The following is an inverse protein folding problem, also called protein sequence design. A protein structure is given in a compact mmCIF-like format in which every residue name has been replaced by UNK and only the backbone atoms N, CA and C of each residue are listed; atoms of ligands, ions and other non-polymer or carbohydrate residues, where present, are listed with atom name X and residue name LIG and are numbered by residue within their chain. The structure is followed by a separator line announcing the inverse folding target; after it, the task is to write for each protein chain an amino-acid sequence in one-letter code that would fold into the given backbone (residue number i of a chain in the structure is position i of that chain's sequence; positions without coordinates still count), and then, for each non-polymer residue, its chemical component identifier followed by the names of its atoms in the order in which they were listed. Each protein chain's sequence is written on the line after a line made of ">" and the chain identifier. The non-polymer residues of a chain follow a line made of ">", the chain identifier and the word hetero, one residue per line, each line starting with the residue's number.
data_IF_825454121130
#
_entry.id   IF_825454121130
#
_cell.length_a   1.000
_cell.length_b   1.000
_cell.length_c   1.000
_cell.angle_alpha   90.00
_cell.angle_beta   90.00
_cell.angle_gamma   90.00
#
_symmetry.space_group_name_H-M   'P 1'
#
loop_
_entity.id
_entity.type
_entity.pdbx_description
1 polymer ?
#
# COMPACT_ATOMS: atom_id res chain seq x y z
N UNK A 1 -68.74 -32.50 20.27
CA UNK A 1 -69.06 -31.09 19.85
C UNK A 1 -69.80 -30.44 20.98
N UNK A 2 -69.52 -29.87 21.64
CA UNK A 2 -70.29 -29.19 22.79
C UNK A 2 -70.94 -27.85 22.16
N UNK A 3 -71.82 -27.16 22.25
CA UNK A 3 -72.38 -25.35 21.67
C UNK A 3 -72.97 -25.11 23.30
N UNK A 4 -72.02 -24.46 23.85
CA UNK A 4 -72.84 -23.36 24.85
C UNK A 4 -73.44 -21.87 24.33
N UNK A 5 -74.26 -21.74 24.05
CA UNK A 5 -74.77 -20.38 23.86
C UNK A 5 -74.30 -19.41 24.90
N UNK A 6 -73.76 -18.32 24.84
CA UNK A 6 -73.50 -17.06 26.13
C UNK A 6 -74.42 -16.30 25.40
N UNK A 7 -75.11 -15.18 26.57
CA UNK A 7 -76.09 -14.56 26.81
C UNK A 7 -76.20 -13.13 25.66
N UNK A 8 -75.02 -13.14 24.79
CA UNK A 8 -75.18 -12.56 23.69
C UNK A 8 -74.55 -12.86 22.70
N UNK A 9 -75.15 -13.48 21.73
CA UNK A 9 -75.25 -13.58 20.31
C UNK A 9 -74.29 -14.06 19.59
N UNK A 10 -73.15 -14.37 20.26
CA UNK A 10 -71.68 -14.65 19.33
C UNK A 10 -71.87 -16.75 19.53
N UNK A 11 -71.33 -16.98 18.65
CA UNK A 11 -71.43 -18.92 18.56
C UNK A 11 -70.30 -18.78 18.22
N UNK A 12 -69.35 -19.32 19.60
CA UNK A 12 -68.01 -19.83 19.49
C UNK A 12 -67.72 -21.10 18.94
N UNK A 13 -66.99 -21.83 18.17
CA UNK A 13 -67.34 -23.21 17.50
C UNK A 13 -65.80 -23.04 18.25
N UNK A 14 -65.27 -24.10 19.15
CA UNK A 14 -63.78 -24.77 19.48
C UNK A 14 -63.37 -25.92 19.16
N UNK A 15 -62.40 -26.30 18.09
CA UNK A 15 -61.95 -26.90 17.43
C UNK A 15 -61.26 -27.64 18.46
N UNK A 16 -60.90 -28.56 18.40
CA UNK A 16 -59.62 -29.41 19.48
C UNK A 16 -58.58 -29.36 18.72
N UNK A 17 -57.38 -30.11 19.50
CA UNK A 17 -56.00 -29.71 18.75
C UNK A 17 -55.72 -30.57 17.42
N UNK A 18 -55.49 -30.10 16.81
CA UNK A 18 -54.51 -30.67 15.25
C UNK A 18 -55.27 -30.33 14.07
N UNK A 19 -56.40 -29.29 14.22
CA UNK A 19 -56.99 -28.73 12.25
C UNK A 19 -56.43 -27.69 12.31
N UNK A 20 -56.44 -27.20 10.93
CA UNK A 20 -56.45 -25.79 10.84
C UNK A 20 -57.85 -25.27 10.75
N UNK A 21 -57.96 -24.06 10.83
CA UNK A 21 -59.43 -23.27 10.90
C UNK A 21 -59.76 -22.35 9.89
N UNK A 22 -59.79 -23.09 8.30
CA UNK A 22 -60.12 -21.75 7.76
C UNK A 22 -61.82 -21.56 7.59
N UNK A 23 -62.17 -21.48 8.67
CA UNK A 23 -63.44 -20.64 8.51
C UNK A 23 -63.35 -19.00 9.17
N UNK A 24 -63.69 -18.12 8.44
CA UNK A 24 -64.07 -16.72 8.56
C UNK A 24 -65.33 -16.45 8.48
N UNK A 25 -65.72 -17.29 9.48
CA UNK A 25 -67.52 -16.60 9.97
C UNK A 25 -68.03 -15.12 9.99
N UNK A 26 -67.52 -13.87 9.55
CA UNK A 26 -67.93 -13.05 9.89
C UNK A 26 -69.11 -12.65 9.67
N UNK A 27 -70.67 -12.80 10.15
CA UNK A 27 -71.36 -12.17 9.65
C UNK A 27 -71.26 -10.39 10.16
N UNK A 28 -71.23 -9.82 9.09
CA UNK A 28 -70.73 -8.36 9.58
C UNK A 28 -69.06 -8.08 9.70
N UNK A 29 -68.92 -6.82 8.80
CA UNK A 29 -67.18 -7.09 8.20
C UNK A 29 -66.04 -6.48 9.52
N UNK A 30 -65.49 -7.46 9.68
CA UNK A 30 -64.39 -7.04 10.05
C UNK A 30 -63.11 -8.08 10.49
N UNK A 31 -62.46 -8.72 8.94
CA UNK A 31 -61.75 -9.43 9.63
C UNK A 31 -59.99 -8.99 9.41
N UNK A 32 -59.93 -8.90 10.86
CA UNK A 32 -58.03 -8.79 10.79
C UNK A 32 -57.37 -9.84 10.72
N UNK A 33 -56.93 -10.56 9.91
CA UNK A 33 -56.16 -11.19 9.66
C UNK A 33 -55.39 -10.50 10.11
N UNK A 34 -54.47 -10.19 10.97
CA UNK A 34 -52.94 -10.05 11.65
C UNK A 34 -51.66 -11.27 10.58
N UNK A 35 -51.75 -10.45 8.99
CA UNK A 35 -50.65 -11.22 8.62
C UNK A 35 -49.60 -10.11 8.72
N UNK A 36 -48.48 -10.20 9.25
CA UNK A 36 -47.27 -9.82 9.56
C UNK A 36 -47.01 -9.15 8.41
N UNK A 37 -47.56 -8.05 7.90
CA UNK A 37 -47.14 -6.88 6.41
C UNK A 37 -45.21 -7.41 6.84
N UNK A 38 -44.43 -8.08 6.29
CA UNK A 38 -43.34 -8.24 5.78
C UNK A 38 -43.35 -7.66 4.32
N UNK A 39 -42.97 -6.40 3.87
CA UNK A 39 -43.49 -6.03 2.79
C UNK A 39 -43.08 -7.13 1.65
N UNK A 40 -43.01 -7.76 0.92
CA UNK A 40 -43.03 -8.44 -0.39
C UNK A 40 -42.87 -7.74 -1.45
N UNK A 41 -41.79 -7.38 -1.90
CA UNK A 41 -41.32 -6.83 -2.94
C UNK A 41 -41.85 -7.10 -4.61
N UNK A 42 -42.94 -8.46 -4.22
CA UNK A 42 -43.97 -8.94 -5.59
C UNK A 42 -44.85 -8.23 -5.71
N UNK A 43 -45.45 -7.75 -4.41
CA UNK A 43 -46.85 -6.83 -4.62
C UNK A 43 -46.57 -5.35 -4.27
N UNK A 44 -46.65 -4.69 -5.59
CA UNK A 44 -46.78 -3.21 -5.54
C UNK A 44 -47.43 -2.36 -4.71
N UNK A 45 -47.12 -1.81 -4.29
CA UNK A 45 -47.69 -0.98 -3.44
C UNK A 45 -49.13 -0.28 -3.88
N UNK A 46 -50.16 -0.64 -3.13
CA UNK A 46 -51.52 -0.51 -3.36
C UNK A 46 -51.97 0.56 -3.05
N UNK A 47 -52.20 1.86 -3.42
CA UNK A 47 -52.99 3.24 -3.17
C UNK A 47 -54.23 3.24 -2.95
N UNK A 48 -55.06 2.34 -3.39
CA UNK A 48 -56.46 2.53 -3.76
C UNK A 48 -57.18 2.64 -2.71
N UNK A 49 -56.88 2.90 -1.24
CA UNK A 49 -57.97 2.50 0.03
C UNK A 49 -56.91 3.42 0.79
N UNK A 50 -57.83 4.18 1.51
CA UNK A 50 -56.97 5.30 1.99
C UNK A 50 -56.20 4.19 3.33
N UNK A 51 -56.74 3.28 3.94
CA UNK A 51 -55.88 2.57 4.76
C UNK A 51 -54.91 1.91 4.24
N UNK A 52 -54.70 1.03 3.13
CA UNK A 52 -53.92 0.57 2.45
C UNK A 52 -52.62 1.81 2.11
N UNK A 53 -53.20 2.73 1.98
CA UNK A 53 -52.49 4.36 1.51
C UNK A 53 -51.51 4.55 2.84
N UNK A 54 -52.13 4.50 3.92
CA UNK A 54 -51.40 4.74 5.24
C UNK A 54 -50.01 3.63 5.72
N UNK A 55 -50.89 2.45 5.48
CA UNK A 55 -49.73 0.92 5.73
C UNK A 55 -49.02 1.34 4.49
N UNK A 56 -48.71 1.84 3.24
CA UNK A 56 -47.60 2.08 2.57
C UNK A 56 -46.60 3.16 2.42
N UNK A 57 -47.23 4.34 3.63
CA UNK A 57 -46.44 5.41 3.77
C UNK A 57 -45.48 4.59 4.93
N UNK A 58 -46.09 4.09 5.46
CA UNK A 58 -45.56 3.55 6.98
C UNK A 58 -44.44 2.48 6.32
N UNK A 59 -44.25 1.49 5.23
CA UNK A 59 -43.12 0.76 4.42
C UNK A 59 -42.75 1.40 4.28
N UNK A 60 -42.76 2.57 3.59
CA UNK A 60 -41.75 3.23 2.71
C UNK A 60 -40.95 4.48 3.79
N UNK A 61 -41.61 5.02 5.16
CA UNK A 61 -40.57 5.13 5.74
C UNK A 61 -40.10 4.45 6.62
N UNK A 62 -39.97 3.22 7.23
CA UNK A 62 -39.47 1.66 7.53
C UNK A 62 -37.89 1.78 5.87
N UNK A 63 -38.51 1.26 5.12
CA UNK A 63 -37.33 1.45 4.39
C UNK A 63 -36.40 2.74 4.06
N UNK A 64 -36.83 3.48 3.88
CA UNK A 64 -36.09 5.41 4.32
C UNK A 64 -35.21 5.25 5.23
N UNK A 65 -35.23 4.75 6.49
CA UNK A 65 -35.09 4.96 7.63
C UNK A 65 -33.64 3.74 7.64
N UNK A 66 -34.23 2.99 7.17
CA UNK A 66 -32.92 1.61 7.00
C UNK A 66 -31.79 2.20 5.84
N UNK A 67 -32.72 2.52 4.93
CA UNK A 67 -31.44 3.00 3.65
C UNK A 67 -30.47 4.54 4.58
N UNK A 68 -31.28 5.19 5.09
CA UNK A 68 -30.72 6.29 5.67
C UNK A 68 -29.46 5.98 6.81
N UNK A 69 -30.05 4.78 7.53
CA UNK A 69 -28.78 4.13 8.84
C UNK A 69 -27.63 3.25 7.92
N UNK A 70 -28.28 2.83 6.71
CA UNK A 70 -26.71 2.41 5.79
C UNK A 70 -25.76 3.29 5.20
N UNK A 71 -26.72 4.46 4.76
CA UNK A 71 -25.56 5.52 4.86
C UNK A 71 -24.43 6.13 5.58
N UNK A 72 -25.57 6.22 6.64
CA UNK A 72 -24.72 6.75 8.24
C UNK A 72 -23.29 5.91 8.08
N UNK A 73 -23.75 4.50 7.87
CA UNK A 73 -22.59 3.44 8.46
C UNK A 73 -21.75 3.97 7.14
N UNK A 74 -21.90 3.90 6.28
CA UNK A 74 -21.01 4.34 4.88
C UNK A 74 -20.12 4.75 4.97
N UNK A 75 -20.53 5.90 5.51
CA UNK A 75 -19.92 7.50 5.89
C UNK A 75 -19.31 7.06 7.12
N UNK A 76 -19.54 6.56 7.94
CA UNK A 76 -18.64 6.51 9.22
C UNK A 76 -17.27 5.78 8.49
N UNK A 77 -17.58 4.69 7.90
CA UNK A 77 -16.59 3.88 7.08
C UNK A 77 -15.46 4.38 5.96
N UNK A 78 -16.42 5.63 5.35
CA UNK A 78 -15.41 6.62 4.74
C UNK A 78 -14.75 7.41 5.13
N UNK A 79 -14.87 7.95 6.67
CA UNK A 79 -14.22 8.59 7.60
C UNK A 79 -13.07 7.72 8.00
N UNK A 80 -13.36 6.54 8.18
CA UNK A 80 -12.30 5.43 9.02
C UNK A 80 -10.80 5.30 7.85
N UNK A 81 -11.38 4.65 6.75
CA UNK A 81 -10.91 4.81 5.66
C UNK A 81 -9.48 5.92 5.33
N UNK A 82 -10.12 7.42 5.39
CA UNK A 82 -10.12 8.63 5.14
C UNK A 82 -8.57 9.09 6.29
N UNK A 83 -8.88 8.44 7.52
CA UNK A 83 -7.81 8.85 8.56
C UNK A 83 -6.67 7.29 8.25
N UNK A 84 -7.32 6.22 7.71
CA UNK A 84 -5.95 5.00 7.65
C UNK A 84 -5.33 5.59 7.14
N UNK A 85 -5.86 5.85 5.58
CA UNK A 85 -5.11 6.51 4.33
C UNK A 85 -4.25 7.71 5.16
N UNK A 86 -4.60 8.71 5.63
CA UNK A 86 -3.70 9.61 6.38
C UNK A 86 -2.43 9.44 6.60
N UNK A 87 -3.16 8.30 7.34
CA UNK A 87 -2.04 7.56 9.08
C UNK A 87 -0.96 7.33 8.28
N UNK A 88 -1.11 5.81 7.05
CA UNK A 88 -0.82 5.29 6.12
C UNK A 88 0.56 6.13 5.29
N UNK A 89 -0.15 6.92 4.95
CA UNK A 89 0.49 8.01 3.95
C UNK A 89 1.82 8.49 4.63
N UNK A 90 1.01 9.19 5.99
CA UNK A 90 2.61 9.50 7.00
C UNK A 90 3.52 8.50 7.06
N UNK A 91 3.22 7.18 7.80
CA UNK A 91 3.70 5.97 7.70
C UNK A 91 4.79 5.63 6.69
N UNK A 92 4.49 5.78 5.13
CA UNK A 92 5.07 5.60 4.43
C UNK A 92 5.98 6.75 4.09
N UNK A 93 5.56 7.92 4.47
CA UNK A 93 7.00 9.19 4.19
C UNK A 93 7.73 8.82 5.26
N UNK A 94 7.60 8.32 6.21
CA UNK A 94 8.57 8.14 7.17
C UNK A 94 9.33 6.48 6.59
N UNK A 95 8.72 5.93 6.88
CA UNK A 95 9.76 4.73 5.97
C UNK A 95 10.73 4.89 4.64
N UNK A 96 9.85 5.84 4.14
CA UNK A 96 10.99 6.42 2.87
C UNK A 96 11.76 6.97 2.88
N UNK A 97 11.53 8.03 4.30
CA UNK A 97 12.70 9.28 5.05
C UNK A 97 13.72 8.20 5.21
N UNK A 98 13.68 7.04 6.07
CA UNK A 98 13.91 6.32 7.51
C UNK A 98 15.17 5.12 6.06
N UNK A 99 13.97 4.49 4.99
CA UNK A 99 15.62 4.09 4.03
C UNK A 99 15.92 4.98 3.22
N UNK A 100 15.57 5.85 2.83
CA UNK A 100 16.42 7.07 2.40
C UNK A 100 18.27 7.37 3.20
N UNK A 101 17.77 7.39 4.68
CA UNK A 101 18.78 7.85 5.54
C UNK A 101 19.43 5.98 5.51
N UNK A 102 19.28 5.26 5.18
CA UNK A 102 19.78 3.56 5.81
C UNK A 102 20.65 3.40 4.38
N UNK A 103 20.19 3.68 3.14
CA UNK A 103 20.80 3.60 1.85
C UNK A 103 22.01 4.71 1.91
N UNK A 104 21.87 6.09 2.61
CA UNK A 104 23.19 6.95 2.32
C UNK A 104 24.22 6.01 3.47
N UNK A 105 23.70 6.04 4.53
CA UNK A 105 24.57 5.55 5.37
C UNK A 105 25.37 4.64 4.92
N UNK A 106 24.67 3.27 4.33
CA UNK A 106 25.27 1.97 3.86
C UNK A 106 26.11 2.55 2.45
N UNK A 107 25.92 3.61 1.41
CA UNK A 107 26.35 3.95 0.74
C UNK A 107 27.89 4.95 0.98
N UNK A 108 27.97 5.47 2.50
CA UNK A 108 29.13 6.19 2.79
C UNK A 108 29.81 4.90 3.28
N UNK A 109 29.98 4.12 4.23
CA UNK A 109 30.64 3.58 4.42
C UNK A 109 31.37 2.15 3.17
N UNK A 110 30.53 2.11 2.61
CA UNK A 110 31.00 1.57 0.97
C UNK A 110 32.43 2.77 0.30
N UNK A 111 31.75 3.62 0.15
CA UNK A 111 32.87 4.82 -0.28
C UNK A 111 33.99 5.03 0.77
N UNK A 112 33.71 4.74 1.74
CA UNK A 112 34.91 5.00 2.79
C UNK A 112 35.78 3.85 2.58
N UNK A 113 35.07 2.64 2.49
CA UNK A 113 36.00 1.19 2.45
C UNK A 113 36.58 1.49 1.11
N UNK A 114 35.73 1.43 0.41
CA UNK A 114 36.50 1.64 -1.03
C UNK A 114 37.70 2.78 -1.37
N UNK A 115 37.65 3.83 -0.71
CA UNK A 115 39.03 5.04 -0.64
C UNK A 115 39.82 4.47 -0.16
N UNK A 116 39.22 3.91 1.22
CA UNK A 116 40.67 3.27 2.12
C UNK A 116 41.29 2.16 1.49
N UNK A 117 40.06 0.93 0.70
CA UNK A 117 41.41 0.58 -0.61
C UNK A 117 42.03 0.80 -1.26
N UNK A 118 41.50 1.78 -1.72
CA UNK A 118 42.17 2.18 -3.12
C UNK A 118 43.13 3.52 -2.69
N UNK A 119 43.71 4.14 -1.74
CA UNK A 119 44.64 4.84 -0.88
C UNK A 119 45.16 3.48 -0.30
N UNK A 120 45.34 2.49 0.20
CA UNK A 120 46.44 1.71 0.40
C UNK A 120 46.73 0.80 -0.78
N UNK A 121 45.97 0.53 -1.41
CA UNK A 121 46.62 0.06 -3.11
C UNK A 121 47.74 0.85 -3.58
N UNK A 122 47.09 2.29 -3.65
CA UNK A 122 47.95 3.06 -3.93
C UNK A 122 49.56 3.30 -3.15
N UNK A 123 49.29 3.29 -1.67
CA UNK A 123 50.39 3.23 -0.56
C UNK A 123 51.43 2.26 -1.15
N UNK A 124 50.88 0.69 -0.90
CA UNK A 124 51.23 -0.02 -1.29
C UNK A 124 52.32 0.17 -2.19
N UNK A 125 51.80 0.82 -3.86
CA UNK A 125 52.39 0.80 -4.78
C UNK A 125 53.44 1.91 -4.72
N UNK A 126 53.38 3.35 -3.63
CA UNK A 126 54.52 4.49 -3.82
C UNK A 126 55.31 3.51 -2.57
N UNK A 127 54.74 2.35 -1.91
CA UNK A 127 55.88 2.22 -0.96
C UNK A 127 56.79 1.19 -1.82
N UNK A 128 56.36 0.20 -2.30
CA UNK A 128 57.18 -0.26 -3.21
C UNK A 128 57.85 0.23 -4.49
N UNK A 129 57.72 1.65 -4.84
CA UNK A 129 58.66 2.26 -5.32
C UNK A 129 59.17 3.26 -4.58
N UNK A 130 59.28 3.11 -3.31
CA UNK A 130 59.91 4.10 -2.42
C UNK A 130 60.95 3.35 -1.96
N UNK A 131 60.79 1.78 -1.45
CA UNK A 131 61.87 1.03 -2.36
C UNK A 131 63.27 1.78 -3.35
N UNK A 132 63.89 2.04 -2.86
CA UNK A 132 65.16 2.92 -3.71
C UNK A 132 65.18 2.55 -5.33
N UNK A 133 64.83 3.14 -6.22
CA UNK A 133 65.10 2.65 -7.48
C UNK A 133 66.70 2.55 -7.94
N UNK A 134 67.32 2.55 -6.73
CA UNK A 134 68.71 2.87 -6.49
C UNK A 134 69.71 1.27 -6.61
N UNK A 135 69.56 0.89 -8.23
CA UNK A 135 70.41 -0.06 -8.77
C UNK A 135 70.43 0.23 -10.55
N UNK A 136 69.13 0.09 -10.82
CA UNK A 136 69.10 0.46 -12.31
C UNK A 136 69.39 1.65 -13.04
N UNK A 137 68.26 2.64 -12.40
CA UNK A 137 68.49 3.90 -13.35
C UNK A 137 69.86 5.29 -12.48
N UNK A 138 70.39 4.74 -11.76
CA UNK A 138 71.57 5.46 -11.64
C UNK A 138 72.67 4.62 -13.07
N UNK A 139 72.73 3.12 -12.92
CA UNK A 139 73.28 2.83 -14.01
C UNK A 139 73.36 3.45 -15.16
N UNK A 140 72.33 3.67 -15.53
CA UNK A 140 71.83 4.47 -16.72
C UNK A 140 72.07 6.13 -17.00
N UNK A 141 72.07 6.39 -16.20
CA UNK A 141 72.28 8.58 -16.07
C UNK A 141 73.81 8.17 -15.87
N UNK A 142 74.53 7.27 -15.25
CA UNK A 142 76.19 7.32 -15.35
C UNK A 142 76.51 6.56 -17.01
N UNK A 143 76.08 5.79 -17.30
CA UNK A 143 77.04 5.24 -18.95
C UNK A 143 75.81 6.73 -19.82
N UNK A 144 74.94 7.71 -20.21
CA UNK A 144 74.02 8.37 -20.91
C UNK A 144 75.64 9.57 -20.56
N UNK A 145 75.48 9.96 -19.11
CA UNK A 145 76.75 11.45 -19.06
C UNK A 145 78.10 10.56 -19.65
N UNK A 146 78.26 9.47 -19.04
CA UNK A 146 80.13 9.22 -19.79
C UNK A 146 79.50 9.05 -21.53
N UNK A 147 79.00 8.42 -21.99
CA UNK A 147 79.26 8.41 -23.48
C UNK A 147 78.51 10.22 -23.91
N UNK A 148 77.56 10.81 -23.26
CA UNK A 148 77.99 12.17 -24.21
C UNK A 148 79.19 13.24 -23.62
N UNK A 149 79.80 12.95 -22.64
CA UNK A 149 81.17 13.42 -22.36
C UNK A 149 82.52 13.04 -23.46
N UNK A 150 82.14 11.49 -23.51
CA UNK A 150 83.39 10.80 -24.33
C UNK A 150 83.27 11.17 -26.22
N UNK A 151 82.11 11.49 -26.35
CA UNK A 151 81.39 12.28 -27.50
C UNK A 151 81.93 13.96 -28.02
N UNK A 152 81.89 14.38 -26.86
CA UNK A 152 82.18 15.90 -26.88
C UNK A 152 83.85 15.89 -26.85
N UNK A 153 84.66 15.25 -26.53
CA UNK A 153 86.32 14.90 -26.34
C UNK A 153 86.76 14.39 -27.41
N UNK A 154 86.13 13.38 -28.62
CA UNK A 154 86.14 12.73 -29.22
C UNK A 154 86.09 13.83 -30.99
N UNK A 155 84.83 14.21 -30.60
CA UNK A 155 84.62 15.54 -31.62
C UNK A 155 85.80 16.55 -32.49
N UNK A 156 85.80 17.43 -31.52
CA UNK A 156 87.55 17.98 -31.70
C UNK A 156 88.19 17.55 -32.25
N UNK A 157 89.14 16.36 -31.84
CA UNK A 157 89.92 15.52 -32.64
C UNK A 157 89.91 14.68 -33.83
N UNK A 158 88.24 14.31 -34.22
CA UNK A 158 88.21 13.64 -35.48
C UNK A 158 87.62 14.85 -36.40
N UNK A 159 87.51 16.06 -35.78
CA UNK A 159 87.46 17.33 -36.88
C UNK A 159 88.61 17.46 -36.96
N UNK A 160 89.61 17.99 -36.31
CA UNK A 160 91.21 18.00 -36.60
C UNK A 160 91.41 16.65 -37.26
N UNK A 161 91.50 15.45 -37.52
CA UNK A 161 91.51 14.62 -38.08
C UNK A 161 90.92 14.90 -39.85
N UNK A 162 90.02 15.52 -40.16
CA UNK A 162 89.32 15.30 -41.36
C UNK A 162 89.82 16.39 -41.82
N UNK A 163 90.32 17.79 -41.04
CA UNK A 163 90.81 18.75 -41.76
C UNK A 163 92.25 19.09 -41.95
N UNK A 164 93.09 18.07 -41.76
CA UNK A 164 94.17 17.58 -42.17
C UNK A 164 94.39 16.70 -43.32
N UNK A 165 93.40 16.02 -43.75
CA UNK A 165 93.79 15.34 -44.87
C UNK A 165 92.83 16.15 -46.38
#
# INVERSE_FOLDING_TARGET
>A
MQLTVQEKGTVVATAKAGGDLTQAATVGGDTTTSTTLVADATKGINISDQKSESDSIKAIENVLTTVSAERSKLGANQNRLEHTINNLSTSSENLTAAESRIRDTDMAKIMVEQTKNSILSQAAQAMLAHKPATAGEIFNYYVNIYTIKGLVVILPAFLCYLLRR
#
